data_IF_449533514018
#
_entry.id   IF_449533514018
#
_cell.length_a   1.000
_cell.length_b   1.000
_cell.length_c   1.000
_cell.angle_alpha   90.00
_cell.angle_beta   90.00
_cell.angle_gamma   90.00
#
_symmetry.space_group_name_H-M   'P 1'
#
loop_
_entity.id
_entity.type
_entity.pdbx_description
1 polymer ?
#
# COMPACT_ATOMS: atom_id res chain seq x y z
N UNK A 1 -7.30 1.33 -4.63
CA UNK A 1 -8.14 1.63 -3.16
C UNK A 1 -9.41 0.25 -3.46
N UNK A 2 -8.89 -0.74 -2.69
CA UNK A 2 -10.20 -1.85 -2.32
C UNK A 2 -10.80 -2.05 -1.22
N UNK A 3 -11.73 -1.97 -1.28
CA UNK A 3 -13.31 -2.17 -0.28
C UNK A 3 -13.15 -3.79 0.31
N UNK A 4 -12.50 -3.59 1.60
CA UNK A 4 -12.72 -5.09 2.21
C UNK A 4 -13.73 -5.54 2.95
N UNK A 5 -15.04 -4.97 2.80
CA UNK A 5 -15.84 -5.13 3.48
C UNK A 5 -17.64 -4.86 2.48
N UNK A 6 -17.29 -5.43 1.80
CA UNK A 6 -18.29 -4.85 0.76
C UNK A 6 -19.67 -4.66 1.40
N UNK A 7 -20.03 -5.73 2.25
CA UNK A 7 -21.09 -6.26 3.05
C UNK A 7 -21.97 -4.66 3.70
N UNK A 8 -20.57 -3.91 4.06
CA UNK A 8 -21.01 -2.86 5.44
C UNK A 8 -21.71 -2.33 4.65
N UNK A 9 -21.91 -2.13 2.42
CA UNK A 9 -22.86 -1.09 2.26
C UNK A 9 -24.63 -1.42 2.48
N UNK A 10 -24.46 -2.59 3.21
CA UNK A 10 -25.94 -3.24 3.62
C UNK A 10 -26.50 -2.36 4.60
N UNK A 11 -25.75 -2.01 5.59
CA UNK A 11 -26.24 -0.17 6.44
C UNK A 11 -26.72 0.68 5.98
N UNK A 12 -26.08 0.87 4.74
CA UNK A 12 -27.30 2.01 3.92
C UNK A 12 -28.92 1.80 4.22
N UNK A 13 -29.45 0.27 3.99
CA UNK A 13 -30.39 0.00 4.10
C UNK A 13 -31.27 0.78 5.17
N UNK A 14 -30.64 0.63 6.41
CA UNK A 14 -31.53 1.31 7.88
C UNK A 14 -31.68 2.77 7.56
N UNK A 15 -31.57 3.34 6.17
CA UNK A 15 -31.82 4.95 6.22
C UNK A 15 -33.40 4.82 5.72
N UNK A 16 -33.46 3.67 5.22
CA UNK A 16 -35.18 3.43 4.66
C UNK A 16 -36.10 3.47 6.00
N UNK A 17 -35.55 2.81 7.07
CA UNK A 17 -36.96 2.90 8.15
C UNK A 17 -36.89 4.21 8.91
N UNK A 18 -35.31 4.76 9.02
CA UNK A 18 -35.24 6.36 9.52
C UNK A 18 -36.13 7.10 8.74
N UNK A 19 -36.17 7.02 7.58
CA UNK A 19 -37.02 8.13 6.87
C UNK A 19 -38.34 7.83 6.96
N UNK A 20 -38.87 6.72 6.99
CA UNK A 20 -40.25 6.09 7.14
C UNK A 20 -40.92 6.57 8.58
N UNK A 21 -39.18 6.42 9.65
CA UNK A 21 -40.41 6.93 10.96
C UNK A 21 -40.30 8.71 10.73
N UNK A 22 -39.77 8.68 9.85
CA UNK A 22 -40.09 10.47 9.70
C UNK A 22 -41.07 11.02 8.98
N UNK A 23 -41.47 10.25 7.91
CA UNK A 23 -42.22 10.57 7.32
C UNK A 23 -43.80 9.92 8.06
N UNK A 24 -43.87 9.42 8.77
CA UNK A 24 -45.29 8.47 9.72
C UNK A 24 -45.20 9.64 11.06
N UNK A 25 -44.50 10.49 11.45
CA UNK A 25 -44.02 11.39 12.77
C UNK A 25 -45.31 12.46 12.53
N UNK A 26 -46.43 12.83 11.98
CA UNK A 26 -47.04 13.87 12.19
C UNK A 26 -48.58 13.30 12.17
N UNK A 27 -49.36 12.78 13.27
CA UNK A 27 -50.59 13.04 13.44
C UNK A 27 -50.67 14.37 14.49
N UNK A 28 -50.83 15.25 14.16
CA UNK A 28 -51.45 16.78 15.16
C UNK A 28 -52.80 15.84 15.20
N UNK A 29 -52.81 15.82 17.00
CA UNK A 29 -54.28 15.62 17.27
C UNK A 29 -54.87 17.22 17.47
N UNK A 30 -56.07 17.42 16.41
CA UNK A 30 -56.84 18.08 16.65
C UNK A 30 -57.88 18.58 17.44
N UNK A 31 -57.00 19.01 18.42
CA UNK A 31 -57.83 19.66 19.84
C UNK A 31 -58.92 20.74 19.61
N UNK A 32 -60.38 20.68 19.62
CA UNK A 32 -61.47 21.42 19.36
C UNK A 32 -61.64 22.16 20.47
N UNK A 33 -60.87 23.27 20.55
CA UNK A 33 -61.56 24.31 21.18
C UNK A 33 -62.53 25.13 20.33
N UNK A 34 -64.11 24.70 21.78
CA UNK A 34 -64.77 25.85 21.60
C UNK A 34 -64.72 27.19 21.28
N UNK A 35 -65.80 27.71 19.84
CA UNK A 35 -65.56 29.50 20.01
C UNK A 35 -64.22 29.76 19.31
N UNK A 36 -63.98 29.86 17.96
CA UNK A 36 -63.17 31.04 17.06
C UNK A 36 -63.97 30.60 15.71
N UNK A 37 -64.96 31.07 15.22
CA UNK A 37 -65.23 31.16 13.98
C UNK A 37 -65.24 32.07 13.65
N UNK A 38 -64.51 32.82 13.83
CA UNK A 38 -63.64 34.33 12.92
C UNK A 38 -62.38 34.07 12.70
N UNK A 39 -62.26 33.40 13.16
CA UNK A 39 -60.86 32.77 12.78
C UNK A 39 -60.36 31.80 11.60
N UNK A 40 -61.64 31.43 11.19
CA UNK A 40 -61.45 30.08 10.32
C UNK A 40 -61.36 30.43 8.89
N UNK A 41 -62.09 32.00 8.56
CA UNK A 41 -61.55 32.62 7.38
C UNK A 41 -60.20 33.43 7.17
N UNK A 42 -59.51 33.22 8.17
CA UNK A 42 -57.96 33.89 7.65
C UNK A 42 -56.94 32.78 7.65
N UNK A 43 -56.60 31.40 7.87
CA UNK A 43 -56.13 30.71 7.58
C UNK A 43 -56.60 29.60 7.09
N UNK A 44 -56.75 29.74 5.60
CA UNK A 44 -56.90 28.77 4.72
C UNK A 44 -55.00 28.68 4.26
N UNK A 45 -54.22 28.39 5.28
CA UNK A 45 -52.85 28.01 5.47
C UNK A 45 -52.90 26.64 4.59
N UNK A 46 -52.50 26.71 3.36
CA UNK A 46 -52.09 25.79 1.77
C UNK A 46 -50.85 25.33 2.38
N UNK A 47 -51.34 24.51 3.90
CA UNK A 47 -50.19 23.16 3.80
C UNK A 47 -50.16 22.06 2.67
N UNK A 48 -49.19 23.14 1.77
CA UNK A 48 -48.27 21.91 1.09
C UNK A 48 -47.96 21.13 1.62
N UNK A 49 -49.03 20.05 1.51
CA UNK A 49 -49.08 18.72 1.89
C UNK A 49 -47.63 17.41 1.24
N UNK A 50 -46.76 18.51 1.00
CA UNK A 50 -45.47 17.67 0.17
C UNK A 50 -44.77 16.99 0.93
N UNK A 51 -44.54 15.71 1.35
CA UNK A 51 -43.69 15.19 2.17
C UNK A 51 -42.03 15.19 2.12
N UNK A 52 -41.61 16.15 0.78
CA UNK A 52 -40.68 16.51 0.47
C UNK A 52 -40.27 17.88 0.63
N UNK A 53 -40.95 18.86 1.86
CA UNK A 53 -40.63 19.91 2.29
C UNK A 53 -40.55 20.05 3.73
N UNK A 54 -41.73 18.95 4.28
CA UNK A 54 -41.12 18.38 5.63
C UNK A 54 -39.40 18.35 5.73
N UNK A 55 -38.74 17.35 5.07
CA UNK A 55 -37.99 16.45 5.03
C UNK A 55 -36.40 17.63 5.24
N UNK A 56 -36.36 19.06 4.62
CA UNK A 56 -35.72 19.62 4.12
C UNK A 56 -35.72 20.73 5.58
N UNK A 57 -36.41 20.74 6.41
CA UNK A 57 -36.30 21.22 7.68
C UNK A 57 -36.14 20.47 9.19
N UNK A 58 -35.79 19.64 8.95
CA UNK A 58 -35.26 18.58 9.92
C UNK A 58 -33.58 18.76 10.42
N UNK A 59 -33.11 19.27 10.51
CA UNK A 59 -31.18 19.10 10.98
C UNK A 59 -31.10 17.36 11.63
N UNK A 60 -32.08 17.62 12.41
CA UNK A 60 -31.46 16.41 12.90
C UNK A 60 -31.87 15.07 12.25
N UNK A 61 -32.50 15.04 11.35
CA UNK A 61 -32.67 13.87 10.76
C UNK A 61 -31.58 13.87 9.05
N UNK A 62 -31.12 14.92 9.23
CA UNK A 62 -29.49 15.29 8.53
C UNK A 62 -28.60 14.36 9.03
N UNK A 63 -28.33 15.10 10.31
CA UNK A 63 -27.38 14.68 11.39
C UNK A 63 -27.32 13.38 11.64
N UNK A 64 -28.53 12.26 11.67
CA UNK A 64 -28.83 10.66 11.70
C UNK A 64 -28.20 10.10 10.59
N UNK A 65 -28.61 10.87 9.18
CA UNK A 65 -28.46 10.19 8.14
C UNK A 65 -26.49 10.58 7.97
N UNK A 66 -26.12 11.13 8.19
CA UNK A 66 -24.91 11.83 8.29
C UNK A 66 -23.74 10.83 9.08
N UNK A 67 -24.37 10.53 10.37
CA UNK A 67 -23.66 9.51 11.05
C UNK A 67 -23.96 8.17 10.39
N UNK A 68 -25.14 7.92 10.43
CA UNK A 68 -25.04 6.73 9.44
C UNK A 68 -24.59 6.23 8.41
N UNK A 69 -23.75 7.21 7.38
CA UNK A 69 -22.94 7.34 6.87
C UNK A 69 -21.62 7.22 7.09
N UNK A 70 -21.10 8.05 7.64
CA UNK A 70 -20.00 7.77 8.84
C UNK A 70 -19.49 6.41 9.41
N UNK A 71 -20.73 5.75 9.46
CA UNK A 71 -20.42 4.31 10.29
C UNK A 71 -20.63 3.58 9.29
N UNK A 72 -21.26 3.57 7.87
CA UNK A 72 -21.05 2.97 6.85
C UNK A 72 -19.65 3.26 6.28
N UNK A 73 -18.94 4.31 6.35
CA UNK A 73 -17.77 4.54 6.05
C UNK A 73 -16.57 4.02 6.56
N UNK A 74 -16.97 3.99 7.90
CA UNK A 74 -15.82 3.29 9.13
C UNK A 74 -15.85 1.99 8.71
N UNK A 75 -16.87 1.48 8.56
CA UNK A 75 -17.32 -0.21 8.68
C UNK A 75 -16.90 -0.93 7.24
N UNK A 76 -16.34 -0.20 5.99
CA UNK A 76 -16.26 -0.33 4.89
C UNK A 76 -14.90 -0.49 5.05
N UNK A 77 -14.16 -0.37 5.85
CA UNK A 77 -12.71 -0.31 6.00
C UNK A 77 -12.11 -0.31 3.98
N UNK A 78 -12.00 1.20 4.03
CA UNK A 78 -11.30 1.36 2.92
C UNK A 78 -9.69 1.57 3.17
N UNK A 79 -9.21 0.09 2.77
CA UNK A 79 -7.85 -0.01 2.91
C UNK A 79 -7.27 0.45 1.27
N UNK A 80 -6.00 0.88 1.61
CA UNK A 80 -4.87 0.51 0.22
C UNK A 80 -4.05 -0.57 0.57
N UNK A 81 -4.59 -1.55 -0.44
CA UNK A 81 -3.65 -2.48 -0.46
C UNK A 81 -2.13 -2.41 -1.16
N UNK A 82 -1.49 -2.18 -0.10
CA UNK A 82 0.19 -2.03 -0.53
C UNK A 82 0.17 -3.56 -0.89
N UNK A 83 0.65 -3.72 -2.57
CA UNK A 83 1.29 -4.94 -2.90
C UNK A 83 2.44 -4.97 -1.77
N UNK A 84 1.99 -6.31 -0.89
CA UNK A 84 3.58 -6.55 0.55
C UNK A 84 4.70 -7.42 -0.55
N UNK A 85 5.41 -6.23 -1.01
CA UNK A 85 6.50 -6.93 -1.51
C UNK A 85 7.29 -7.80 -0.81
N UNK A 86 7.29 -7.62 0.60
CA UNK A 86 8.47 -8.89 1.40
C UNK A 86 6.72 -9.54 1.60
N UNK A 87 7.03 -11.07 2.31
CA UNK A 87 6.20 -11.97 2.85
C UNK A 87 7.30 -13.20 3.16
N UNK A 88 6.84 -14.04 4.66
CA UNK A 88 7.83 -15.26 4.51
C UNK A 88 9.01 -14.88 4.14
N UNK A 89 9.95 -16.01 4.06
CA UNK A 89 11.12 -15.23 3.39
C UNK A 89 11.72 -14.42 2.08
N UNK A 90 12.38 -13.69 2.73
CA UNK A 90 12.59 -12.11 1.49
C UNK A 90 14.04 -12.17 1.66
N UNK A 91 14.82 -12.71 0.34
CA UNK A 91 16.08 -12.22 -0.46
C UNK A 91 16.42 -11.19 -1.01
N UNK A 92 17.27 -10.11 -0.56
CA UNK A 92 17.29 -8.66 -1.36
C UNK A 92 18.71 -9.09 -2.21
N UNK A 93 18.66 -8.83 -3.40
CA UNK A 93 19.87 -9.10 -4.16
C UNK A 93 20.49 -7.19 -4.32
N UNK A 94 21.13 -7.06 -3.93
CA UNK A 94 21.44 -5.59 -3.84
C UNK A 94 22.33 -5.62 -4.88
N UNK A 95 22.70 -4.89 -5.61
CA UNK A 95 23.71 -4.40 -6.81
C UNK A 95 24.31 -3.44 -5.83
N UNK A 96 25.50 -3.71 -6.68
CA UNK A 96 26.76 -3.26 -6.16
C UNK A 96 27.79 -2.96 -6.67
N UNK A 97 27.59 -3.68 -8.44
CA UNK A 97 28.81 -3.20 -9.13
C UNK A 97 29.18 -1.81 -9.24
N UNK A 98 30.17 -1.56 -10.37
CA UNK A 98 31.29 -0.28 -10.92
C UNK A 98 29.87 0.92 -10.89
N UNK A 99 28.78 0.16 -12.18
CA UNK A 99 27.41 0.75 -12.67
C UNK A 99 27.01 1.85 -11.22
N UNK A 100 26.88 1.28 -10.23
CA UNK A 100 26.42 1.80 -9.45
C UNK A 100 26.35 3.07 -8.68
N UNK A 101 28.09 3.28 -9.14
CA UNK A 101 28.79 4.64 -8.40
C UNK A 101 28.31 5.93 -9.17
N UNK A 102 27.39 5.80 -10.24
CA UNK A 102 26.88 6.66 -10.88
C UNK A 102 26.33 7.64 -10.32
N UNK A 103 26.02 9.14 -10.57
CA UNK A 103 25.75 10.13 -9.57
C UNK A 103 24.36 10.76 -10.25
N UNK A 104 23.49 9.75 -10.99
CA UNK A 104 22.69 10.53 -11.70
C UNK A 104 21.19 10.30 -10.93
N UNK A 105 21.14 9.52 -9.61
CA UNK A 105 20.46 9.32 -8.82
C UNK A 105 19.55 10.78 -8.37
N UNK A 106 19.21 10.22 -7.68
CA UNK A 106 18.14 11.28 -7.60
C UNK A 106 18.61 12.27 -5.86
N UNK A 107 18.74 13.90 -6.68
CA UNK A 107 19.51 14.70 -6.09
C UNK A 107 20.89 14.76 -5.75
N UNK A 108 21.27 13.83 -6.87
CA UNK A 108 23.22 13.99 -7.07
C UNK A 108 23.32 13.07 -6.22
N UNK A 109 22.24 12.12 -5.84
CA UNK A 109 23.04 10.69 -4.78
C UNK A 109 23.79 9.39 -5.92
N UNK A 110 24.43 8.93 -5.61
CA UNK A 110 24.37 7.48 -6.56
C UNK A 110 23.67 6.74 -6.52
N UNK A 111 23.80 5.55 -7.40
CA UNK A 111 22.91 4.68 -7.43
C UNK A 111 22.71 3.90 -6.35
N UNK A 112 24.21 3.79 -5.77
CA UNK A 112 24.47 2.74 -4.84
C UNK A 112 23.40 3.01 -3.60
N UNK A 113 23.55 4.41 -3.29
CA UNK A 113 22.55 5.12 -1.97
C UNK A 113 21.50 4.83 -2.49
N UNK A 114 20.89 4.97 -3.45
CA UNK A 114 19.45 5.18 -3.55
C UNK A 114 19.14 3.25 -3.20
N UNK A 115 19.97 2.74 -3.63
CA UNK A 115 19.67 1.31 -3.78
C UNK A 115 19.82 0.87 -2.18
N UNK A 116 20.77 1.20 -1.51
CA UNK A 116 20.80 0.96 -0.35
C UNK A 116 19.36 1.65 0.50
N UNK A 117 18.97 2.68 0.25
CA UNK A 117 17.99 3.59 1.28
C UNK A 117 16.43 2.16 0.50
N UNK A 118 16.42 2.37 -0.57
CA UNK A 118 15.46 1.21 -1.17
C UNK A 118 15.79 -0.12 -0.36
N UNK A 119 16.54 -0.72 0.18
CA UNK A 119 16.65 -1.84 0.72
C UNK A 119 16.39 -1.66 2.48
N UNK A 120 17.04 -0.22 2.98
CA UNK A 120 16.48 -0.08 4.27
C UNK A 120 15.16 -0.15 4.24
N UNK A 121 14.10 0.84 3.45
CA UNK A 121 13.20 0.65 3.47
C UNK A 121 12.22 -0.49 3.37
N UNK A 122 13.02 -1.52 2.87
CA UNK A 122 11.89 -2.73 2.83
C UNK A 122 12.63 -3.84 3.89
N UNK A 123 13.43 -3.35 4.43
CA UNK A 123 13.77 -3.93 5.67
C UNK A 123 12.71 -3.17 6.71
N UNK A 124 12.14 -2.09 6.82
CA UNK A 124 11.38 -1.65 7.76
C UNK A 124 9.88 -2.12 7.05
N UNK A 125 9.49 -2.59 6.11
CA UNK A 125 8.23 -3.47 5.97
C UNK A 125 7.70 -4.84 6.67
N UNK A 126 9.07 -5.61 7.22
CA UNK A 126 9.14 -6.72 7.39
C UNK A 126 7.66 -6.81 8.42
N UNK A 127 7.21 -7.24 8.57
CA UNK A 127 5.68 -8.17 9.15
C UNK A 127 5.94 -9.10 10.44
N UNK A 128 4.97 -9.30 11.22
CA UNK A 128 5.62 -10.62 12.33
C UNK A 128 5.76 -11.91 11.71
N UNK A 129 7.02 -12.38 11.83
CA UNK A 129 7.23 -14.03 11.11
C UNK A 129 7.80 -14.02 9.69
N UNK A 130 7.64 -12.68 9.33
CA UNK A 130 8.92 -12.85 8.15
C UNK A 130 10.36 -12.47 8.40
N UNK A 131 11.53 -13.15 7.62
CA UNK A 131 12.55 -12.84 7.88
C UNK A 131 13.45 -12.73 6.31
N UNK A 132 13.94 -11.69 6.73
CA UNK A 132 15.18 -11.25 5.36
C UNK A 132 16.61 -11.55 5.22
N UNK A 133 16.82 -11.94 4.41
CA UNK A 133 18.54 -12.00 3.93
C UNK A 133 19.04 -10.94 2.87
N UNK A 134 20.33 -10.47 2.96
CA UNK A 134 20.96 -9.69 2.14
C UNK A 134 21.85 -10.01 1.43
N UNK A 135 22.12 -10.00 -0.04
CA UNK A 135 23.05 -10.80 -0.43
C UNK A 135 23.67 -9.02 -1.49
N UNK A 136 25.12 -8.83 -1.56
CA UNK A 136 25.28 -8.14 -1.97
C UNK A 136 26.08 -8.54 -3.86
N UNK A 137 25.77 -8.24 -4.26
CA UNK A 137 26.00 -8.38 -6.24
C UNK A 137 27.10 -7.52 -6.45
N UNK A 138 28.56 -7.85 -6.18
CA UNK A 138 29.60 -7.14 -6.61
C UNK A 138 30.51 -8.13 -7.90
N UNK A 139 31.34 -7.92 -7.87
CA UNK A 139 33.12 -8.49 -8.57
C UNK A 139 33.13 -10.04 -7.78
N UNK A 140 32.91 -10.02 -6.61
CA UNK A 140 32.37 -11.28 -5.89
C UNK A 140 31.12 -10.76 -5.11
N UNK A 141 30.32 -11.87 -5.43
CA UNK A 141 29.20 -12.01 -4.49
C UNK A 141 28.53 -12.44 -2.85
N UNK A 142 28.44 -11.89 -2.17
CA UNK A 142 28.00 -12.79 -0.82
C UNK A 142 27.10 -11.83 -0.01
N UNK A 143 26.70 -13.05 1.28
CA UNK A 143 25.88 -13.03 1.74
C UNK A 143 25.93 -11.85 3.04
N UNK A 144 25.69 -10.94 3.06
CA UNK A 144 25.81 -9.29 4.00
C UNK A 144 25.00 -9.96 5.19
N UNK A 145 24.04 -10.23 5.48
CA UNK A 145 22.84 -10.87 6.50
C UNK A 145 22.47 -11.88 6.32
N UNK A 146 22.26 -13.32 7.07
CA UNK A 146 21.45 -14.23 6.80
C UNK A 146 20.08 -13.65 7.15
N UNK A 147 19.16 -14.52 7.20
CA UNK A 147 17.41 -14.57 7.22
C UNK A 147 17.14 -14.07 8.98
N UNK A 148 16.73 -13.38 9.14
CA UNK A 148 16.67 -12.75 10.79
C UNK A 148 15.74 -11.37 10.21
N UNK A 149 14.35 -11.76 11.42
CA UNK A 149 13.62 -10.97 11.21
C UNK A 149 13.76 -9.61 12.10
N UNK A 150 15.19 -9.81 12.80
CA UNK A 150 15.64 -8.37 13.41
C UNK A 150 15.87 -7.47 12.42
N UNK A 151 14.92 -6.37 12.07
CA UNK A 151 15.22 -5.23 10.84
C UNK A 151 16.39 -4.22 11.49
N UNK A 152 16.98 -4.36 12.77
CA UNK A 152 17.78 -3.09 13.38
C UNK A 152 19.03 -3.80 12.78
N UNK A 153 19.35 -5.25 12.90
CA UNK A 153 20.48 -6.17 12.45
C UNK A 153 20.74 -5.81 10.51
N UNK A 154 19.30 -6.25 10.20
CA UNK A 154 19.30 -6.08 8.60
C UNK A 154 20.31 -4.63 8.50
N UNK A 155 19.09 -3.59 8.53
CA UNK A 155 19.47 -2.09 8.85
C UNK A 155 21.10 -1.46 9.14
N UNK A 156 22.01 -2.47 9.95
CA UNK A 156 23.20 -1.75 10.32
C UNK A 156 24.09 -2.86 9.38
N UNK A 157 23.75 -4.34 8.86
CA UNK A 157 24.37 -5.26 7.88
C UNK A 157 24.27 -4.26 6.45
N UNK A 158 23.05 -3.69 5.88
CA UNK A 158 22.94 -3.00 4.87
C UNK A 158 23.87 -1.32 4.99
N UNK A 159 24.05 -1.13 5.69
CA UNK A 159 24.39 0.66 6.15
C UNK A 159 26.21 0.50 6.15
N UNK A 160 26.68 -0.77 6.24
CA UNK A 160 28.18 -1.29 6.17
C UNK A 160 28.51 -1.85 4.87
N UNK A 161 27.78 -1.93 4.03
CA UNK A 161 27.59 -2.61 2.43
C UNK A 161 28.89 -1.20 1.33
N UNK A 162 30.15 -1.79 0.76
CA UNK A 162 30.59 -0.71 -0.03
C UNK A 162 29.92 -1.18 -1.62
N UNK A 163 30.06 -0.37 -2.13
CA UNK A 163 29.91 -0.80 -3.97
C UNK A 163 31.47 -1.12 -4.53
N UNK A 164 31.18 -2.23 -4.88
CA UNK A 164 32.21 -2.76 -5.18
C UNK A 164 32.76 -2.02 -6.96
N UNK A 165 34.30 -2.45 -7.67
CA UNK A 165 34.91 -2.10 -8.93
C UNK A 165 34.66 -2.68 -9.69
N UNK A 166 34.08 -4.33 -9.96
CA UNK A 166 34.22 -4.84 -10.89
C UNK A 166 32.45 -5.48 -11.99
N UNK A 167 32.03 -5.96 -12.50
CA UNK A 167 31.01 -6.51 -13.17
C UNK A 167 30.04 -7.35 -11.83
N UNK A 168 28.86 -7.29 -11.53
CA UNK A 168 28.13 -8.34 -10.55
C UNK A 168 28.15 -9.90 -10.93
N UNK A 169 28.34 -10.41 -10.22
CA UNK A 169 28.33 -11.90 -10.10
C UNK A 169 27.32 -12.47 -10.08
N UNK A 170 26.27 -12.01 -10.86
CA UNK A 170 24.97 -12.69 -10.48
C UNK A 170 24.61 -14.45 -10.36
N UNK A 171 25.38 -14.50 -11.26
CA UNK A 171 25.17 -16.11 -11.29
C UNK A 171 25.34 -16.84 -9.57
N UNK A 172 26.39 -16.45 -8.93
CA UNK A 172 26.71 -16.69 -7.43
C UNK A 172 25.48 -16.41 -6.59
N UNK A 173 25.57 -14.51 -6.82
CA UNK A 173 24.29 -14.68 -6.06
C UNK A 173 22.93 -14.95 -6.37
N UNK A 174 22.26 -15.78 -7.39
CA UNK A 174 21.21 -16.17 -7.38
C UNK A 174 21.56 -17.69 -7.18
N UNK A 175 22.37 -18.61 -7.24
CA UNK A 175 22.94 -19.59 -6.07
C UNK A 175 22.30 -19.73 -5.06
N UNK A 176 23.21 -18.53 -4.34
CA UNK A 176 23.10 -17.81 -2.92
C UNK A 176 21.27 -18.00 -2.42
N UNK A 177 20.61 -16.62 -3.78
CA UNK A 177 19.48 -16.91 -3.07
C UNK A 177 18.67 -17.92 -3.18
N UNK A 178 18.82 -19.18 -4.07
CA UNK A 178 18.04 -20.03 -4.52
C UNK A 178 18.40 -21.40 -3.01
N UNK A 179 19.27 -20.73 -2.23
CA UNK A 179 19.89 -22.48 -1.03
C UNK A 179 19.07 -21.51 -0.13
N UNK A 180 18.53 -20.41 0.37
CA UNK A 180 17.86 -19.65 1.22
C UNK A 180 16.21 -20.31 0.65
N UNK A 181 15.80 -20.10 -0.48
CA UNK A 181 14.19 -20.64 -0.72
C UNK A 181 13.96 -22.08 -0.22
N UNK A 182 14.76 -23.06 -0.26
CA UNK A 182 14.56 -24.31 -0.06
C UNK A 182 13.81 -25.05 0.75
N UNK A 183 13.78 -24.11 2.03
CA UNK A 183 13.12 -24.52 3.40
C UNK A 183 11.84 -23.78 3.32
N UNK A 184 11.57 -22.47 2.39
CA UNK A 184 10.06 -21.64 2.94
C UNK A 184 8.91 -21.97 2.06
N UNK A 185 8.09 -21.82 2.86
CA UNK A 185 6.67 -21.76 2.57
C UNK A 185 6.48 -20.70 1.52
N UNK A 186 7.06 -19.38 2.21
CA UNK A 186 6.72 -18.26 1.40
C UNK A 186 7.83 -17.47 1.24
N UNK A 187 8.27 -17.59 -0.24
CA UNK A 187 9.78 -16.68 -0.57
C UNK A 187 9.34 -15.99 -1.54
N UNK A 188 10.03 -15.24 -1.18
CA UNK A 188 10.50 -13.67 -2.37
C UNK A 188 11.28 -13.76 -2.72
N UNK A 189 11.86 -13.24 -4.27
CA UNK A 189 13.46 -12.51 -4.40
C UNK A 189 12.80 -11.23 -5.00
N UNK A 190 13.96 -10.19 -4.27
CA UNK A 190 13.93 -9.27 -4.78
C UNK A 190 15.36 -8.46 -5.46
N UNK A 191 15.16 -8.12 -6.53
CA UNK A 191 16.41 -7.40 -7.26
C UNK A 191 16.55 -5.88 -7.62
N UNK A 192 17.63 -4.99 -6.83
CA UNK A 192 17.63 -3.55 -6.80
C UNK A 192 18.71 -3.59 -7.31
N UNK A 193 18.73 -2.83 -8.70
CA UNK A 193 19.72 -2.90 -10.10
C UNK A 193 19.04 -2.09 -10.54
N UNK A 194 20.39 -1.02 -11.36
CA UNK A 194 20.44 -0.15 -12.55
C UNK A 194 20.01 -0.81 -13.74
N UNK A 195 19.87 -2.22 -13.84
CA UNK A 195 19.30 -2.33 -14.92
C UNK A 195 20.56 -3.78 -16.26
N UNK A 196 21.51 -2.83 -15.43
CA UNK A 196 22.96 -4.15 -15.92
C UNK A 196 23.20 -5.77 -15.54
N UNK A 197 22.08 -6.26 -15.48
CA UNK A 197 21.50 -7.80 -15.29
C UNK A 197 22.09 -8.54 -16.27
N UNK A 198 23.14 -8.59 -17.08
CA UNK A 198 23.17 -9.29 -18.58
C UNK A 198 23.75 -10.84 -17.64
N UNK A 199 22.93 -11.56 -18.82
CA UNK A 199 23.12 -13.23 -18.43
C UNK A 199 22.49 -13.36 -16.78
N UNK A 200 21.16 -13.28 -16.29
CA UNK A 200 20.43 -14.17 -15.41
C UNK A 200 20.28 -15.18 -16.58
N UNK A 201 20.84 -16.83 -16.05
CA UNK A 201 21.01 -17.21 -16.49
C UNK A 201 20.07 -18.16 -16.22
N UNK A 202 19.21 -19.92 -16.81
CA UNK A 202 17.69 -19.55 -16.43
C UNK A 202 17.40 -19.91 -14.62
N UNK A 203 16.82 -19.00 -14.13
CA UNK A 203 16.31 -19.16 -12.87
C UNK A 203 16.09 -20.60 -12.38
N UNK A 204 16.68 -21.29 -11.66
CA UNK A 204 16.04 -22.42 -10.61
C UNK A 204 14.42 -22.22 -11.24
N UNK A 205 13.80 -23.77 -11.74
CA UNK A 205 12.24 -24.02 -12.05
C UNK A 205 11.57 -23.79 -10.51
N UNK A 206 12.24 -23.74 -9.16
CA UNK A 206 11.65 -23.64 -7.85
C UNK A 206 11.61 -22.28 -7.17
N UNK A 207 11.89 -21.08 -7.97
CA UNK A 207 12.37 -19.79 -7.56
C UNK A 207 11.31 -19.28 -8.28
N UNK A 208 10.11 -18.43 -7.47
CA UNK A 208 9.32 -17.20 -7.69
C UNK A 208 10.23 -16.35 -8.79
N UNK A 209 9.36 -15.52 -10.09
CA UNK A 209 9.96 -14.46 -10.61
C UNK A 209 10.16 -13.38 -9.53
N UNK A 210 11.48 -12.90 -10.10
CA UNK A 210 12.01 -11.51 -8.63
C UNK A 210 11.35 -10.51 -9.37
N UNK A 211 11.07 -9.76 -8.26
CA UNK A 211 10.25 -8.64 -8.50
C UNK A 211 11.43 -7.77 -8.43
N UNK A 212 11.66 -6.97 -9.98
CA UNK A 212 13.19 -6.00 -9.82
C UNK A 212 12.46 -4.81 -10.08
N UNK A 213 13.63 -3.64 -9.27
CA UNK A 213 13.43 -2.67 -8.38
C UNK A 213 14.34 -1.46 -9.23
N UNK A 214 13.95 -0.85 -10.42
CA UNK A 214 15.16 0.03 -11.35
C UNK A 214 15.25 0.93 -10.33
N UNK A 215 16.76 1.53 -10.07
CA UNK A 215 17.74 2.39 -9.91
C UNK A 215 18.00 3.09 -10.60
N UNK A 216 17.86 4.29 -10.96
CA UNK A 216 18.54 5.49 -11.58
C UNK A 216 17.71 6.14 -12.75
N UNK A 217 18.01 7.22 -13.13
CA UNK A 217 17.15 8.04 -14.21
C UNK A 217 17.92 7.98 -15.46
N UNK A 218 18.84 7.01 -15.54
CA UNK A 218 19.56 7.05 -17.17
C UNK A 218 19.67 5.88 -17.57
N UNK A 219 19.18 5.30 -18.61
CA UNK A 219 19.92 3.74 -19.72
C UNK A 219 21.45 4.34 -20.22
N UNK A 220 21.88 5.23 -20.30
CA UNK A 220 23.29 5.51 -20.98
C UNK A 220 23.86 5.60 -20.04
N UNK A 221 24.84 4.34 -19.98
CA UNK A 221 26.39 4.13 -19.12
C UNK A 221 27.57 3.90 -20.95
N UNK A 222 28.22 4.72 -20.54
CA UNK A 222 29.89 4.56 -21.23
C UNK A 222 30.74 3.71 -20.38
N UNK A 223 30.85 2.56 -21.12
CA UNK A 223 31.97 1.57 -20.23
C UNK A 223 32.88 1.79 -21.60
N UNK A 224 34.41 1.80 -21.08
CA UNK A 224 35.54 1.51 -21.87
C UNK A 224 36.03 -0.56 -22.01
N UNK A 225 35.39 -0.29 -23.01
CA UNK A 225 35.03 -2.04 -23.52
C UNK A 225 36.47 -2.72 -23.89
N UNK A 226 37.65 -2.23 -24.03
CA UNK A 226 38.75 -2.68 -24.83
C UNK A 226 39.87 -1.64 -24.70
N UNK A 227 40.80 -1.66 -23.67
CA UNK A 227 42.06 -0.83 -23.99
C UNK A 227 43.32 -1.81 -24.74
N UNK A 228 43.63 -1.23 -25.87
CA UNK A 228 44.81 -1.47 -27.08
C UNK A 228 45.93 -1.49 -26.41
#
# INVERSE_FOLDING_TARGET
MTILAPIAFLGLLLAIPILLLYMLRLRRREMFVSSNFLWQQVVEDTEANTPWQRLRRNLLLFLQLLILLLLVLALVRLAQIVPRITSGKTVILLDASASMRSTDGDEGRTRYEQARDEALFLAGELGPGDEMSVIRVADVSETVIEYTANTQSIRAAVQDTEVGSGAGDWQTALTLAAAGAQDAEFFSMIIITDGGIDNIGQLPENIPAPTIIPIGSSASNIAITALA
#
